data_IF_068945071006
#
_entry.id   IF_068945071006
#
_cell.length_a   1.000
_cell.length_b   1.000
_cell.length_c   1.000
_cell.angle_alpha   90.00
_cell.angle_beta   90.00
_cell.angle_gamma   90.00
#
_symmetry.space_group_name_H-M   'P 1'
#
loop_
_entity.id
_entity.type
_entity.pdbx_description
1 polymer ?
#
# COMPACT_ATOMS: atom_id res chain seq x y z
N UNK A 1 9.72 8.41 -39.14
CA UNK A 1 9.66 8.88 -37.58
C UNK A 1 9.02 7.74 -37.18
N UNK A 2 9.96 6.84 -35.75
CA UNK A 2 9.57 5.93 -35.18
C UNK A 2 8.44 6.15 -34.35
N UNK A 3 7.31 5.97 -34.19
CA UNK A 3 6.13 6.36 -32.65
C UNK A 3 6.87 6.13 -31.46
N UNK A 4 7.75 5.66 -31.35
CA UNK A 4 8.34 4.77 -29.83
C UNK A 4 9.47 5.63 -29.34
N UNK A 5 10.37 6.66 -29.83
CA UNK A 5 10.66 7.24 -29.24
C UNK A 5 10.57 9.03 -28.74
N UNK A 6 9.56 9.36 -29.28
CA UNK A 6 8.42 10.46 -28.94
C UNK A 6 7.76 10.36 -27.80
N UNK A 7 7.52 9.31 -27.40
CA UNK A 7 6.72 8.90 -25.89
C UNK A 7 7.68 8.89 -24.76
N UNK A 8 9.27 8.47 -24.87
CA UNK A 8 10.14 7.93 -23.76
C UNK A 8 10.34 9.71 -23.48
N UNK A 9 10.35 10.57 -24.82
CA UNK A 9 11.09 11.74 -24.50
C UNK A 9 10.08 12.70 -23.84
N UNK A 10 8.74 12.38 -24.19
CA UNK A 10 7.60 13.28 -23.06
C UNK A 10 7.22 12.80 -21.88
N UNK A 11 7.92 11.31 -21.33
CA UNK A 11 8.28 11.29 -20.32
C UNK A 11 9.03 11.53 -19.39
N UNK A 12 10.03 11.82 -19.98
CA UNK A 12 11.43 12.83 -19.27
C UNK A 12 11.01 14.36 -19.11
N UNK A 13 10.28 14.75 -20.11
CA UNK A 13 10.07 16.13 -19.93
C UNK A 13 9.04 16.07 -18.55
N UNK A 14 8.05 15.54 -18.27
CA UNK A 14 7.20 15.40 -16.98
C UNK A 14 7.74 14.99 -16.30
N UNK A 15 8.64 14.22 -16.00
CA UNK A 15 9.66 14.17 -15.03
C UNK A 15 10.46 15.17 -14.54
N UNK A 16 11.09 16.06 -15.45
CA UNK A 16 11.77 16.95 -15.09
C UNK A 16 10.88 18.29 -14.64
N UNK A 17 9.61 17.95 -15.28
CA UNK A 17 8.49 19.41 -14.36
C UNK A 17 8.01 19.09 -13.30
N UNK A 18 7.47 17.66 -13.26
CA UNK A 18 7.02 17.46 -11.63
C UNK A 18 7.94 16.37 -11.53
N UNK A 19 9.47 16.92 -10.71
CA UNK A 19 10.60 15.47 -10.35
C UNK A 19 9.36 15.40 -9.00
N UNK A 20 9.40 13.89 -8.32
CA UNK A 20 9.51 13.05 -7.54
C UNK A 20 10.25 13.45 -6.36
N UNK A 21 10.68 14.08 -5.79
CA UNK A 21 11.11 14.60 -4.74
C UNK A 21 10.35 15.77 -3.63
N UNK A 22 10.27 15.26 -2.66
CA UNK A 22 9.77 16.02 -1.26
C UNK A 22 10.53 17.15 -1.19
N UNK A 23 10.18 17.84 0.00
CA UNK A 23 10.32 19.32 0.46
C UNK A 23 11.28 19.63 1.53
N UNK A 24 12.09 18.04 1.59
CA UNK A 24 13.45 17.59 1.82
C UNK A 24 14.00 17.56 0.95
N UNK A 25 14.40 17.58 -0.38
CA UNK A 25 15.15 16.92 -1.47
C UNK A 25 15.30 15.59 -1.64
N UNK A 26 14.42 14.97 -0.76
CA UNK A 26 14.61 13.11 -0.78
C UNK A 26 13.67 12.51 -2.33
N UNK A 27 14.00 11.56 -2.86
CA UNK A 27 13.02 11.11 -3.76
C UNK A 27 12.33 10.28 -3.08
N UNK A 28 10.62 10.63 -3.55
CA UNK A 28 9.69 9.58 -3.31
C UNK A 28 8.96 8.42 -4.51
N UNK A 29 8.41 7.42 -3.76
CA UNK A 29 8.49 6.39 -5.01
C UNK A 29 6.88 5.62 -4.16
N UNK A 30 6.13 5.39 -5.68
CA UNK A 30 5.17 4.46 -5.05
C UNK A 30 5.40 3.24 -5.33
N UNK A 31 4.76 2.36 -4.84
CA UNK A 31 5.10 0.92 -4.92
C UNK A 31 4.05 0.39 -5.98
N UNK A 32 2.71 1.26 -5.99
CA UNK A 32 1.84 0.63 -6.59
C UNK A 32 2.19 1.30 -8.70
N UNK A 33 3.45 2.07 -8.69
CA UNK A 33 4.12 2.13 -10.14
C UNK A 33 4.72 2.05 -10.44
N UNK A 34 5.57 1.15 -9.76
CA UNK A 34 6.91 0.66 -10.14
C UNK A 34 6.58 -0.55 -11.16
N UNK A 35 6.89 -0.21 -12.56
CA UNK A 35 6.77 -1.24 -13.98
C UNK A 35 7.84 -1.41 -14.13
N UNK A 36 8.97 -0.77 -13.81
CA UNK A 36 10.40 -1.22 -14.09
C UNK A 36 11.06 -2.60 -13.21
N UNK A 37 10.98 -3.69 -13.88
CA UNK A 37 11.28 -5.19 -13.23
C UNK A 37 12.83 -4.95 -13.25
N UNK A 38 13.44 -4.00 -13.82
CA UNK A 38 15.01 -3.96 -13.59
C UNK A 38 15.61 -2.96 -12.85
N UNK A 39 14.49 -2.02 -12.11
CA UNK A 39 14.78 -1.13 -11.19
C UNK A 39 14.94 -2.67 -9.99
N UNK A 40 16.14 -2.41 -8.88
CA UNK A 40 16.34 -3.01 -7.84
C UNK A 40 15.43 -2.72 -6.41
N UNK A 41 14.89 -1.42 -6.83
CA UNK A 41 13.56 -1.21 -5.98
C UNK A 41 11.90 -1.41 -6.50
N UNK A 42 11.87 -2.60 -7.38
CA UNK A 42 10.44 -3.03 -7.98
C UNK A 42 9.89 -4.02 -6.81
N UNK A 43 10.90 -5.02 -6.27
CA UNK A 43 10.31 -5.71 -5.29
C UNK A 43 10.27 -5.29 -3.70
N UNK A 44 9.12 -4.14 -3.49
CA UNK A 44 9.30 -3.10 -2.31
C UNK A 44 8.70 -3.71 -1.38
N UNK A 45 8.32 -5.07 -1.40
CA UNK A 45 7.54 -5.64 -0.06
C UNK A 45 7.70 -5.47 1.39
N UNK A 46 7.27 -5.32 2.46
CA UNK A 46 7.56 -5.24 3.84
C UNK A 46 8.33 -6.65 4.12
N UNK A 47 8.65 -7.75 3.26
CA UNK A 47 8.89 -8.97 3.76
C UNK A 47 10.54 -9.32 4.21
N UNK A 48 10.62 -9.33 5.50
CA UNK A 48 11.93 -9.34 5.90
C UNK A 48 13.47 -9.09 5.85
N UNK A 49 13.11 -7.57 5.73
CA UNK A 49 14.28 -6.75 5.22
C UNK A 49 14.66 -6.47 6.70
N UNK A 50 16.03 -6.30 6.77
CA UNK A 50 16.62 -5.89 7.42
C UNK A 50 16.46 -4.37 8.54
N UNK A 51 16.28 -3.91 6.89
CA UNK A 51 15.99 -2.47 7.16
C UNK A 51 14.73 -1.69 7.34
N UNK A 52 13.73 -2.88 7.93
CA UNK A 52 12.39 -2.06 8.65
C UNK A 52 11.96 -3.16 9.95
N UNK A 53 13.57 -3.73 10.38
CA UNK A 53 13.03 -4.38 11.77
C UNK A 53 12.79 -3.23 13.16
N UNK A 54 13.16 -2.12 12.69
CA UNK A 54 12.56 -0.58 13.81
C UNK A 54 11.38 -0.52 13.60
N UNK A 55 10.87 -0.52 12.14
CA UNK A 55 9.60 -0.78 11.89
C UNK A 55 8.54 -1.39 12.60
N UNK A 56 8.76 -2.89 12.34
CA UNK A 56 8.60 -3.69 13.23
C UNK A 56 8.31 -3.47 14.92
N UNK A 57 9.05 -3.58 14.95
CA UNK A 57 9.45 -3.08 16.58
C UNK A 57 8.29 -1.82 17.13
N UNK A 58 8.25 -0.94 16.16
CA UNK A 58 7.02 0.11 16.34
C UNK A 58 5.78 -0.45 16.60
N UNK A 59 5.26 -1.67 15.86
CA UNK A 59 4.17 -1.90 15.21
C UNK A 59 3.81 -2.50 16.27
N UNK A 60 4.70 -3.83 16.47
CA UNK A 60 4.38 -5.10 17.69
C UNK A 60 4.42 -3.63 19.17
N UNK A 61 4.96 -2.79 19.77
CA UNK A 61 4.87 -1.80 20.83
C UNK A 61 3.83 -1.47 20.54
N UNK A 62 2.81 -0.91 19.27
CA UNK A 62 1.98 -0.02 19.26
C UNK A 62 0.67 -0.74 19.10
N UNK A 63 0.57 -2.03 18.90
CA UNK A 63 -0.52 -2.80 18.40
C UNK A 63 -0.81 -4.00 19.50
N UNK A 64 0.75 -4.32 19.68
CA UNK A 64 0.72 -5.76 20.76
C UNK A 64 1.11 -6.85 19.77
N UNK A 65 2.14 -7.54 20.34
CA UNK A 65 2.68 -8.57 19.77
C UNK A 65 1.36 -9.22 18.96
N UNK A 66 0.92 -10.03 19.47
CA UNK A 66 -0.65 -11.16 19.23
C UNK A 66 -0.97 -10.31 17.92
N UNK A 67 -1.76 -8.61 18.12
CA UNK A 67 -2.36 -8.56 16.82
C UNK A 67 -1.63 -8.34 15.67
N UNK A 68 -0.28 -7.81 15.85
CA UNK A 68 0.81 -7.75 14.98
C UNK A 68 0.87 -9.13 14.40
N UNK A 69 1.28 -10.13 14.60
CA UNK A 69 1.23 -11.60 14.25
C UNK A 69 -0.25 -11.99 13.63
N UNK A 70 -1.20 -11.51 13.57
CA UNK A 70 -2.39 -12.03 12.83
C UNK A 70 -2.43 -11.05 11.87
N UNK A 71 -2.24 -9.25 11.88
CA UNK A 71 -2.23 -8.39 10.75
C UNK A 71 -0.97 -8.29 10.11
N UNK A 72 0.33 -8.88 10.10
CA UNK A 72 1.46 -9.06 9.46
C UNK A 72 1.49 -9.83 7.95
N UNK A 73 0.52 -10.63 7.75
CA UNK A 73 0.33 -11.26 6.33
C UNK A 73 -0.33 -10.32 5.78
N UNK A 74 -1.19 -9.29 5.89
CA UNK A 74 -2.18 -8.24 5.52
C UNK A 74 -0.98 -7.00 5.42
N UNK A 75 0.14 -6.60 6.04
CA UNK A 75 0.58 -5.35 6.37
C UNK A 75 1.27 -4.89 5.28
N UNK A 76 0.77 -4.20 3.76
CA UNK A 76 1.11 -3.83 2.62
C UNK A 76 2.14 -2.40 3.29
N UNK A 77 3.27 -1.91 2.20
CA UNK A 77 3.78 -0.64 2.44
C UNK A 77 3.29 -0.10 1.19
N UNK A 78 2.74 1.04 0.80
CA UNK A 78 2.22 1.51 -0.05
C UNK A 78 3.08 2.69 -0.77
N UNK A 79 4.25 2.95 -0.50
CA UNK A 79 4.68 4.18 -0.80
C UNK A 79 5.81 4.58 0.14
N UNK A 80 6.99 5.65 -0.21
CA UNK A 80 8.10 5.34 0.86
C UNK A 80 8.95 6.59 -0.25
N UNK A 81 10.23 7.00 0.86
CA UNK A 81 10.87 7.99 -0.04
C UNK A 81 12.56 7.30 0.47
N UNK A 82 13.46 7.61 -0.17
CA UNK A 82 14.65 7.38 -0.19
C UNK A 82 15.82 8.76 0.32
N UNK A 83 16.00 9.11 1.03
CA UNK A 83 17.13 10.16 1.59
C UNK A 83 18.67 9.63 1.59
N UNK A 84 19.88 9.71 1.45
CA UNK A 84 20.91 9.21 2.13
C UNK A 84 21.11 7.48 1.68
N UNK A 85 20.65 6.94 0.64
CA UNK A 85 20.33 5.71 0.73
C UNK A 85 19.72 4.59 1.63
N UNK A 86 19.10 5.34 2.28
CA UNK A 86 18.29 4.68 3.43
C UNK A 86 16.21 5.07 2.92
N UNK A 87 15.86 4.08 3.20
CA UNK A 87 14.14 4.00 2.82
C UNK A 87 13.47 4.21 3.84
N UNK A 88 12.55 4.98 3.93
CA UNK A 88 11.49 5.29 4.84
C UNK A 88 9.82 4.96 4.68
N UNK A 89 9.10 4.67 4.90
CA UNK A 89 8.27 4.22 5.07
C UNK A 89 7.02 5.62 5.18
N UNK A 90 6.50 5.69 4.06
CA UNK A 90 5.09 7.04 4.18
C UNK A 90 4.07 6.51 4.53
N UNK A 91 3.55 5.48 4.08
CA UNK A 91 2.24 5.07 4.10
C UNK A 91 2.61 3.21 4.09
N UNK A 92 1.81 2.69 5.56
CA UNK A 92 1.36 0.96 5.68
C UNK A 92 -0.08 0.96 5.54
N UNK A 93 -0.78 -0.01 4.84
CA UNK A 93 -2.14 -0.54 4.86
C UNK A 93 -2.25 -1.79 5.20
N UNK A 94 -3.01 -2.22 5.86
CA UNK A 94 -3.91 -3.53 6.56
C UNK A 94 -4.92 -3.36 5.69
N UNK A 95 -5.22 -4.74 5.06
CA UNK A 95 -6.62 -4.99 4.00
C UNK A 95 -6.52 -6.50 4.42
N UNK A 96 -7.74 -6.74 5.35
CA UNK A 96 -7.88 -8.19 5.43
C UNK A 96 -9.52 -8.58 4.71
N UNK A 97 -9.15 -9.18 3.61
CA UNK A 97 -10.00 -9.82 2.99
C UNK A 97 -10.80 -11.40 3.07
N UNK A 98 -11.81 -11.61 3.24
CA UNK A 98 -12.89 -12.52 3.63
C UNK A 98 -13.93 -12.91 2.77
N UNK A 99 -14.04 -14.47 2.85
CA UNK A 99 -14.94 -15.00 2.20
C UNK A 99 -16.16 -14.62 2.98
N UNK A 100 -17.19 -14.36 2.05
CA UNK A 100 -18.84 -14.35 2.91
C UNK A 100 -19.79 -15.03 1.99
N UNK A 101 -19.90 -16.17 2.48
CA UNK A 101 -21.35 -17.30 1.25
C UNK A 101 -22.49 -16.85 2.59
N UNK A 102 -23.28 -16.55 0.88
CA UNK A 102 -24.95 -16.23 0.89
C UNK A 102 -25.67 -17.22 0.95
N UNK A 103 -27.02 -17.30 1.13
CA UNK A 103 -27.51 -18.20 0.81
C UNK A 103 -29.26 -17.60 0.22
N UNK A 104 -29.58 -17.95 -0.97
CA UNK A 104 -30.65 -17.15 -1.45
C UNK A 104 -30.76 -17.52 -3.13
N UNK A 105 -31.36 -17.25 -3.76
CA UNK A 105 -31.42 -17.53 -5.18
C UNK A 105 -30.37 -16.51 -5.99
N UNK A 106 -29.41 -16.80 -6.08
CA UNK A 106 -28.42 -16.44 -7.15
C UNK A 106 -28.48 -16.84 -8.68
N UNK A 107 -27.92 -16.25 -9.60
CA UNK A 107 -27.95 -16.26 -11.41
C UNK A 107 -27.84 -15.80 -11.97
N UNK A 108 -27.79 -15.71 -12.96
CA UNK A 108 -28.69 -14.75 -14.82
C UNK A 108 -28.86 -16.05 -15.57
N UNK A 109 -29.99 -15.71 -16.21
CA UNK A 109 -30.85 -16.91 -17.49
C UNK A 109 -29.49 -17.57 -18.30
N UNK A 110 -28.87 -17.45 -18.22
CA UNK A 110 -27.28 -18.01 -19.17
C UNK A 110 -26.67 -18.34 -18.44
N UNK A 111 -26.36 -18.59 -17.10
CA UNK A 111 -25.36 -19.38 -15.89
C UNK A 111 -26.33 -20.56 -14.96
N UNK A 112 -27.81 -20.65 -15.40
CA UNK A 112 -28.50 -20.69 -14.36
C UNK A 112 -28.59 -20.53 -13.04
N UNK A 113 -29.36 -20.76 -11.76
CA UNK A 113 -29.91 -20.64 -10.71
C UNK A 113 -28.82 -21.47 -9.61
N UNK A 114 -28.38 -20.69 -8.51
CA UNK A 114 -27.69 -20.89 -7.49
C UNK A 114 -28.28 -21.20 -5.88
N UNK A 115 -28.20 -22.11 -5.14
CA UNK A 115 -28.80 -21.47 -3.49
C UNK A 115 -28.14 -20.83 -2.87
N UNK A 116 -26.81 -20.76 -3.20
CA UNK A 116 -25.48 -20.01 -2.34
C UNK A 116 -24.54 -19.50 -3.43
N UNK A 117 -24.07 -18.36 -2.65
CA UNK A 117 -22.82 -17.41 -3.89
C UNK A 117 -21.98 -17.06 -2.74
N UNK A 118 -21.08 -16.98 -3.37
CA UNK A 118 -19.63 -16.87 -2.51
C UNK A 118 -18.51 -15.19 -2.59
N UNK A 119 -19.22 -14.66 -2.19
CA UNK A 119 -18.55 -13.07 -1.94
C UNK A 119 -17.28 -12.43 -1.38
N UNK A 120 -16.08 -12.17 -1.81
CA UNK A 120 -15.29 -11.56 -1.78
C UNK A 120 -15.41 -9.84 -0.41
N UNK A 121 -15.01 -9.76 0.77
CA UNK A 121 -15.55 -8.35 1.39
C UNK A 121 -13.86 -8.34 1.92
N UNK A 122 -13.81 -7.13 1.86
CA UNK A 122 -12.87 -6.62 2.93
C UNK A 122 -13.07 -5.54 4.08
N UNK A 123 -12.46 -5.93 4.69
CA UNK A 123 -12.45 -4.83 6.41
C UNK A 123 -11.14 -3.86 6.22
N UNK A 124 -11.45 -2.36 5.60
CA UNK A 124 -10.54 -1.55 5.63
C UNK A 124 -10.78 -1.17 7.15
N UNK A 125 -9.30 0.04 7.99
CA UNK A 125 -9.96 0.38 9.19
C UNK A 125 -10.10 2.02 8.81
N UNK A 126 -11.42 2.52 9.39
CA UNK A 126 -11.90 3.73 9.42
C UNK A 126 -10.87 4.94 10.31
N UNK A 127 -9.44 4.66 10.48
CA UNK A 127 -8.65 5.26 11.64
C UNK A 127 -7.42 5.70 11.36
N UNK A 128 -6.87 6.50 11.30
CA UNK A 128 -5.85 7.45 11.02
C UNK A 128 -4.83 7.21 12.14
N UNK A 129 -3.46 6.90 11.23
CA UNK A 129 -2.06 6.27 12.70
C UNK A 129 -0.86 7.36 11.93
N UNK A 130 -0.02 8.31 12.95
CA UNK A 130 0.50 8.63 12.47
C UNK A 130 1.73 8.20 12.99
N UNK A 131 2.61 8.40 12.52
CA UNK A 131 4.35 7.67 12.88
C UNK A 131 5.05 8.74 13.40
N UNK A 132 5.06 9.13 14.56
CA UNK A 132 5.81 10.89 15.01
C UNK A 132 6.46 10.67 16.14
N UNK A 133 7.71 11.21 16.08
CA UNK A 133 8.91 10.77 17.00
C UNK A 133 9.14 9.49 17.63
N UNK A 134 9.11 8.57 16.59
CA UNK A 134 9.94 7.53 16.75
C UNK A 134 8.41 6.53 17.17
N UNK A 135 7.14 7.00 17.45
CA UNK A 135 6.25 6.49 17.86
C UNK A 135 4.63 6.36 16.92
N UNK A 136 3.85 5.12 16.84
CA UNK A 136 2.96 5.35 16.39
C UNK A 136 1.77 5.97 17.29
N UNK A 137 0.72 7.21 16.72
CA UNK A 137 -0.02 7.37 17.35
C UNK A 137 -1.46 7.57 16.81
N UNK A 138 -2.48 7.09 17.34
CA UNK A 138 -4.03 7.43 17.10
C UNK A 138 -4.85 8.40 16.54
N UNK A 139 -4.85 9.00 15.78
CA UNK A 139 -5.75 9.96 15.66
C UNK A 139 -6.92 9.85 16.06
N UNK A 140 -7.73 10.84 16.59
CA UNK A 140 -8.84 11.16 16.77
C UNK A 140 -10.28 11.70 15.63
N UNK A 141 -9.01 11.83 14.33
CA UNK A 141 -9.81 11.65 13.30
C UNK A 141 -10.69 11.06 12.48
N UNK A 142 -12.11 11.20 11.90
CA UNK A 142 -13.11 10.27 11.97
C UNK A 142 -12.79 10.05 10.25
N UNK A 143 -12.67 9.06 9.79
CA UNK A 143 -12.15 8.52 8.13
C UNK A 143 -13.57 9.08 7.95
N UNK A 144 -14.30 10.28 6.75
CA UNK A 144 -15.30 10.92 6.38
C UNK A 144 -15.69 9.94 4.92
N UNK A 145 -14.74 8.98 4.39
CA UNK A 145 -15.34 8.47 3.10
C UNK A 145 -14.15 9.05 1.82
N UNK A 146 -13.82 9.68 1.93
CA UNK A 146 -12.99 10.74 0.95
C UNK A 146 -11.89 10.10 0.53
N UNK A 147 -11.22 9.43 -0.61
CA UNK A 147 -10.30 8.98 -0.95
C UNK A 147 -8.95 10.21 -1.58
N UNK A 148 -8.46 10.45 -0.93
CA UNK A 148 -7.22 12.17 -1.81
C UNK A 148 -6.71 11.19 -3.19
#
# INVERSE_FOLDING_TARGET
MSLGDDFWDQLKIIEKKFPQVLSNGCKYYRNDYNYDVDDPDYDFNFDDKPEFAYYEDQFKAYMGEENYKKLRPYLGMTTYYVCEGKKYPIVFATMIDYKVKSYGLFGDEGRGFSFSSISRKSAGGGSFHYFTNGKFIKSDEKYTGQSY
#
